data_IF_154651158118
#
_entry.id   IF_154651158118
#
_cell.length_a   1.000
_cell.length_b   1.000
_cell.length_c   1.000
_cell.angle_alpha   90.00
_cell.angle_beta   90.00
_cell.angle_gamma   90.00
#
_symmetry.space_group_name_H-M   'P 1'
#
loop_
_entity.id
_entity.type
_entity.pdbx_description
1 polymer ?
#
# COMPACT_ATOMS: atom_id res chain seq x y z
N UNK A 1 -13.10 13.10 -7.60
CA UNK A 1 -12.05 12.21 -7.79
C UNK A 1 -12.64 10.41 -7.86
N UNK A 2 -12.13 9.53 -8.43
CA UNK A 2 -12.59 8.05 -8.13
C UNK A 2 -12.05 7.83 -7.30
N UNK A 3 -10.52 8.15 -6.63
CA UNK A 3 -9.76 6.90 -5.55
C UNK A 3 -8.92 7.90 -5.03
N UNK A 4 -8.74 7.41 -3.44
CA UNK A 4 -7.39 8.54 -3.13
C UNK A 4 -6.42 7.08 -3.09
N UNK A 5 -5.56 8.13 -3.40
CA UNK A 5 -4.18 7.68 -3.28
C UNK A 5 -3.33 8.72 -2.30
N UNK A 6 -3.05 8.18 -1.08
CA UNK A 6 -2.26 8.79 -0.13
C UNK A 6 -0.50 8.51 -0.03
N UNK A 7 0.67 9.16 -0.26
CA UNK A 7 1.71 9.00 -0.04
C UNK A 7 2.59 9.11 0.91
N UNK A 8 2.96 8.51 2.03
CA UNK A 8 3.60 9.42 3.26
C UNK A 8 4.50 8.76 3.50
N UNK A 9 6.19 9.49 3.60
CA UNK A 9 6.97 8.85 3.93
C UNK A 9 7.12 8.80 5.30
N UNK A 10 7.54 7.18 5.86
CA UNK A 10 7.90 6.82 6.98
C UNK A 10 9.45 6.91 7.45
N UNK A 11 9.85 6.32 8.33
CA UNK A 11 11.03 6.81 8.98
C UNK A 11 12.08 5.79 7.88
N UNK A 12 13.48 6.39 7.60
CA UNK A 12 14.26 5.29 7.03
C UNK A 12 15.10 4.25 7.75
N UNK A 13 15.08 4.53 9.08
CA UNK A 13 15.92 4.38 10.12
C UNK A 13 14.97 2.99 11.05
N UNK A 14 15.49 1.81 11.57
CA UNK A 14 14.49 0.86 12.53
C UNK A 14 13.83 1.67 13.73
N UNK A 15 11.97 1.34 13.64
CA UNK A 15 11.54 1.58 15.22
C UNK A 15 11.37 0.49 15.38
N UNK A 16 11.06 0.74 17.02
CA UNK A 16 11.02 -0.63 18.23
C UNK A 16 9.83 -0.68 18.71
N UNK A 17 9.00 -1.50 19.27
CA UNK A 17 7.68 -1.14 20.07
C UNK A 17 8.29 -2.43 21.29
N UNK A 18 7.91 -1.86 22.24
CA UNK A 18 8.46 -2.44 23.78
C UNK A 18 9.67 -3.44 23.42
N UNK A 19 11.15 -2.59 22.81
CA UNK A 19 12.10 -3.98 22.63
C UNK A 19 12.03 -4.53 21.19
N UNK A 20 10.70 -4.70 20.57
CA UNK A 20 11.17 -5.59 19.56
C UNK A 20 10.73 -4.85 18.03
N UNK A 21 11.72 -5.14 17.33
CA UNK A 21 11.81 -4.11 15.80
C UNK A 21 10.45 -4.56 15.27
N UNK A 22 9.68 -2.85 14.32
CA UNK A 22 9.06 -3.33 13.82
C UNK A 22 9.13 -3.65 12.35
N UNK A 23 8.56 -5.00 11.75
CA UNK A 23 9.18 -5.12 10.87
C UNK A 23 8.15 -5.00 9.17
N UNK A 24 6.85 -4.45 9.23
CA UNK A 24 6.27 -3.97 7.97
C UNK A 24 5.32 -2.70 9.01
N UNK A 25 4.87 -1.84 8.24
CA UNK A 25 3.69 -0.80 8.66
C UNK A 25 2.75 -0.82 7.39
N UNK A 26 1.65 -1.60 7.70
CA UNK A 26 0.34 -1.82 6.57
C UNK A 26 -0.28 -0.78 7.04
N UNK A 27 -0.81 0.69 6.59
CA UNK A 27 -1.62 1.28 6.72
C UNK A 27 -2.95 1.21 6.32
N UNK A 28 -3.93 1.80 7.29
CA UNK A 28 -5.27 1.54 7.40
C UNK A 28 -5.89 3.16 7.26
N UNK A 29 -6.38 2.95 6.05
CA UNK A 29 -7.42 4.30 5.49
C UNK A 29 -8.57 4.33 5.40
N UNK A 30 -9.72 5.17 5.38
CA UNK A 30 -10.96 5.29 5.48
C UNK A 30 -11.73 4.90 4.10
N UNK A 31 -12.55 4.41 4.20
CA UNK A 31 -13.73 3.90 3.14
C UNK A 31 -14.71 4.75 4.04
N UNK A 32 -15.51 5.65 2.69
CA UNK A 32 -16.87 6.46 3.01
C UNK A 32 -17.58 6.16 1.97
N UNK A 33 -19.39 6.83 1.84
CA UNK A 33 -20.03 7.38 0.66
C UNK A 33 -19.17 7.80 -0.13
N UNK A 34 -19.37 7.35 -1.14
CA UNK A 34 -18.30 7.85 -2.77
C UNK A 34 -16.67 7.44 -2.77
N UNK A 35 -16.02 6.82 -2.43
CA UNK A 35 -15.14 6.54 -1.71
C UNK A 35 -14.97 5.26 -1.28
N UNK A 36 -15.58 3.95 -2.48
CA UNK A 36 -15.41 2.93 -1.95
C UNK A 36 -13.98 2.03 -2.09
N UNK A 37 -12.61 2.99 -2.44
CA UNK A 37 -11.31 2.03 -2.48
C UNK A 37 -10.65 3.12 -2.01
N UNK A 38 -9.41 3.22 -1.10
CA UNK A 38 -8.88 4.33 -0.65
C UNK A 38 -7.24 3.28 -0.78
N UNK A 39 -5.90 3.39 -1.44
CA UNK A 39 -4.91 3.20 -1.44
C UNK A 39 -4.36 4.09 -0.32
N UNK A 40 -2.88 3.57 0.64
CA UNK A 40 -2.13 4.56 1.31
C UNK A 40 -0.94 3.75 0.80
N UNK A 41 0.13 4.27 0.92
CA UNK A 41 1.25 4.30 0.73
C UNK A 41 2.60 4.52 1.81
N UNK A 42 2.75 4.01 2.78
CA UNK A 42 3.91 4.07 3.38
C UNK A 42 5.34 3.97 3.32
N UNK A 43 6.18 4.42 3.39
CA UNK A 43 7.94 3.98 3.10
C UNK A 43 8.54 4.01 4.54
N UNK A 44 9.26 2.47 4.82
CA UNK A 44 9.61 1.93 5.99
C UNK A 44 10.97 1.02 5.88
N UNK A 45 11.96 1.58 6.02
CA UNK A 45 13.56 0.95 5.93
C UNK A 45 14.03 0.90 4.68
N UNK A 46 13.69 1.61 3.80
CA UNK A 46 14.02 1.82 2.27
C UNK A 46 12.47 0.68 1.14
N UNK A 47 11.52 0.09 2.02
CA UNK A 47 10.64 -0.15 1.54
C UNK A 47 9.12 0.16 1.38
N UNK A 48 8.36 0.31 0.52
CA UNK A 48 7.22 0.38 0.72
C UNK A 48 6.15 -0.67 0.58
N UNK A 49 5.39 0.15 1.85
CA UNK A 49 4.31 -0.68 2.36
C UNK A 49 2.48 -0.15 1.57
N UNK A 50 2.19 -0.99 0.87
CA UNK A 50 1.24 -0.24 0.25
C UNK A 50 -0.05 -1.00 1.05
N UNK A 51 -1.03 -0.14 1.00
CA UNK A 51 -2.45 -0.77 2.26
C UNK A 51 -4.37 -0.31 1.08
N UNK A 52 -4.94 -1.34 0.76
CA UNK A 52 -5.70 -1.38 -0.11
C UNK A 52 -7.06 -1.39 0.88
N UNK A 53 -7.55 -0.44 1.19
CA UNK A 53 -8.62 -0.39 1.90
C UNK A 53 -10.12 -0.56 1.41
N UNK A 54 -11.17 -1.01 1.13
CA UNK A 54 -12.35 -1.25 0.13
C UNK A 54 -13.20 -1.48 1.20
N UNK A 55 -14.90 -0.91 0.42
CA UNK A 55 -16.23 -1.81 0.39
C UNK A 55 -15.65 -3.06 -0.04
N UNK A 56 -16.32 -3.77 0.39
CA UNK A 56 -16.25 -5.58 -0.10
C UNK A 56 -17.29 -5.59 -1.32
N UNK A 57 -18.59 -5.13 -1.14
CA UNK A 57 -19.60 -5.14 -2.28
C UNK A 57 -19.48 -4.20 -3.23
N UNK A 58 -18.19 -3.17 -3.14
CA UNK A 58 -18.32 -2.10 -4.22
C UNK A 58 -17.18 -2.96 -4.90
N UNK A 59 -15.91 -3.26 -4.21
CA UNK A 59 -15.07 -3.84 -4.83
C UNK A 59 -14.37 -5.10 -4.34
N UNK A 60 -15.24 -6.62 -4.89
CA UNK A 60 -15.50 -7.81 -3.99
C UNK A 60 -14.03 -8.14 -4.43
N UNK A 61 -12.99 -7.62 -5.33
CA UNK A 61 -12.18 -8.03 -6.50
C UNK A 61 -10.36 -7.63 -5.42
N UNK A 62 -10.46 -6.91 -4.63
CA UNK A 62 -9.53 -5.96 -4.15
C UNK A 62 -8.15 -6.86 -4.20
N UNK A 63 -8.32 -7.79 -3.52
CA UNK A 63 -7.19 -8.82 -3.34
C UNK A 63 -6.17 -8.81 -4.67
N UNK A 64 -7.10 -9.14 -5.93
CA UNK A 64 -6.52 -9.19 -7.66
C UNK A 64 -5.80 -7.59 -7.52
N UNK A 65 -6.15 -6.76 -7.54
CA UNK A 65 -5.62 -5.60 -7.41
C UNK A 65 -4.41 -5.58 -6.53
N UNK A 66 -4.41 -6.04 -5.03
CA UNK A 66 -3.05 -5.92 -4.50
C UNK A 66 -2.01 -6.96 -4.70
N UNK A 67 -2.51 -7.83 -5.56
CA UNK A 67 -1.45 -8.77 -6.04
C UNK A 67 -0.81 -8.30 -7.56
N UNK A 68 -1.70 -7.51 -8.18
CA UNK A 68 -1.30 -7.30 -9.63
C UNK A 68 -0.06 -5.88 -9.27
N UNK A 69 -0.64 -5.22 -8.28
CA UNK A 69 1.07 -4.19 -7.81
C UNK A 69 2.28 -4.58 -8.41
N UNK A 70 2.48 -5.80 -7.58
CA UNK A 70 3.81 -6.69 -7.60
C UNK A 70 4.10 -7.16 -8.95
N UNK A 71 3.05 -7.85 -9.94
CA UNK A 71 3.35 -8.05 -11.25
C UNK A 71 3.57 -7.03 -11.84
N UNK A 72 2.85 -5.55 -11.68
CA UNK A 72 2.97 -4.89 -12.75
C UNK A 72 4.48 -4.23 -12.16
N UNK A 73 4.92 -4.04 -11.19
CA UNK A 73 6.21 -3.71 -10.62
C UNK A 73 6.91 -4.26 -11.78
N UNK A 74 6.82 -5.77 -11.75
CA UNK A 74 8.15 -6.82 -12.31
C UNK A 74 7.89 -6.44 -13.72
N UNK A 75 7.11 -5.97 -14.63
CA UNK A 75 6.85 -5.77 -15.76
C UNK A 75 7.41 -4.23 -16.12
N UNK A 76 7.36 -3.78 -15.34
CA UNK A 76 8.25 -1.95 -15.44
C UNK A 76 9.60 -2.20 -15.29
N UNK A 77 10.08 -3.21 -14.37
CA UNK A 77 11.23 -3.20 -14.15
C UNK A 77 12.61 -4.08 -15.29
N UNK A 78 11.53 -4.96 -15.98
CA UNK A 78 11.80 -5.91 -16.97
C UNK A 78 12.33 -4.75 -18.27
N UNK A 79 11.19 -3.76 -18.59
CA UNK A 79 11.14 -2.91 -19.50
C UNK A 79 12.53 -1.57 -19.46
N UNK A 80 12.85 -1.72 -18.76
CA UNK A 80 13.83 -0.87 -18.24
C UNK A 80 15.48 -1.36 -18.14
N UNK A 81 15.51 -2.87 -18.51
CA UNK A 81 16.99 -3.47 -18.85
C UNK A 81 17.10 -3.91 -17.37
N UNK A 82 16.78 -4.05 -16.08
CA UNK A 82 16.99 -4.42 -14.85
C UNK A 82 18.07 -3.87 -14.14
#
# INVERSE_FOLDING_TARGET
FNVVVSNVPGPPIPIFLAGAQVLAHYPLSIVTDGLALNITVLSYLGRLHVGLVADRRAVPDVQVLADRLATELDVLLAAVGG
#
